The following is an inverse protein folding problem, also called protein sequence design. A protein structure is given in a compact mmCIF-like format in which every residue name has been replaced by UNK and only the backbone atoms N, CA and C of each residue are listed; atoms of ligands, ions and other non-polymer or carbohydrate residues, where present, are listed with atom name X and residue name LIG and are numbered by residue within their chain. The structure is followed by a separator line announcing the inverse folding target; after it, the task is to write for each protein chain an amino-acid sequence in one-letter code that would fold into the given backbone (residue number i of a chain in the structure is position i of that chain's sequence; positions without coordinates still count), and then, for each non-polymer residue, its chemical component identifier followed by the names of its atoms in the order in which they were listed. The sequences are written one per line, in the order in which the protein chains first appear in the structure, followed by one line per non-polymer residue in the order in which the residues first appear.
data_IF_436420938716
#
_entry.id   IF_436420938716
#
_cell.length_a   1.000
_cell.length_b   1.000
_cell.length_c   1.000
_cell.angle_alpha   90.00
_cell.angle_beta   90.00
_cell.angle_gamma   90.00
#
_symmetry.space_group_name_H-M   'P 1'
#
loop_
_entity.id
_entity.type
_entity.pdbx_description
1 polymer ?
#
# COMPACT_ATOMS: atom_id res chain seq x y z
N UNK A 1 -11.28 -13.43 -3.96
CA UNK A 1 -10.13 -13.02 -4.87
C UNK A 1 -9.81 -11.37 -5.31
N UNK A 2 -8.93 -10.71 -5.24
CA UNK A 2 -8.96 -9.61 -5.48
C UNK A 2 -9.72 -8.66 -6.88
N UNK A 3 -9.34 -9.10 -8.08
CA UNK A 3 -10.41 -8.64 -9.25
C UNK A 3 -11.59 -8.70 -8.78
N UNK A 4 -12.51 -9.63 -8.25
CA UNK A 4 -13.92 -9.32 -7.97
C UNK A 4 -14.40 -8.52 -6.63
N UNK A 5 -13.12 -8.03 -6.01
CA UNK A 5 -13.51 -6.86 -5.10
C UNK A 5 -13.03 -5.67 -5.93
N UNK A 6 -12.13 -5.62 -6.78
CA UNK A 6 -12.03 -3.92 -7.60
C UNK A 6 -12.94 -3.65 -8.78
N UNK A 7 -13.75 -5.32 -9.04
CA UNK A 7 -14.82 -5.01 -9.88
C UNK A 7 -16.25 -4.69 -9.26
N UNK A 8 -15.90 -5.24 -7.83
CA UNK A 8 -17.42 -4.62 -7.30
C UNK A 8 -17.21 -3.00 -6.73
N UNK A 9 -15.66 -2.26 -6.54
CA UNK A 9 -15.58 -1.14 -6.53
C UNK A 9 -15.83 -0.49 -7.77
N UNK A 10 -15.36 -0.83 -9.00
CA UNK A 10 -15.82 -0.50 -10.09
C UNK A 10 -17.08 -0.40 -10.48
N UNK A 11 -17.75 -1.16 -10.38
CA UNK A 11 -19.55 -0.89 -10.75
C UNK A 11 -20.23 -0.17 -10.02
N UNK A 12 -19.69 0.24 -8.85
CA UNK A 12 -19.86 1.44 -8.43
C UNK A 12 -19.90 3.28 -8.59
N UNK A 13 -18.62 2.91 -9.36
CA UNK A 13 -18.12 4.33 -9.84
C UNK A 13 -17.87 3.91 -11.56
N UNK A 14 -19.25 4.79 -12.59
CA UNK A 14 -18.81 4.04 -14.03
C UNK A 14 -18.00 4.79 -14.55
N UNK A 15 -17.53 5.68 -14.09
CA UNK A 15 -16.81 6.64 -14.67
C UNK A 15 -14.92 6.47 -14.14
N UNK A 16 -15.25 5.51 -13.35
CA UNK A 16 -13.55 5.24 -12.80
C UNK A 16 -12.82 4.57 -13.48
N UNK A 17 -11.27 4.59 -13.95
CA UNK A 17 -10.88 3.23 -14.75
C UNK A 17 -9.50 3.14 -13.20
N UNK A 18 -8.94 1.57 -13.66
CA UNK A 18 -8.16 0.95 -13.16
C UNK A 18 -6.65 0.73 -13.74
N UNK A 19 -5.80 1.43 -13.48
CA UNK A 19 -4.80 1.18 -13.85
C UNK A 19 -3.68 -0.20 -12.88
N UNK A 20 -3.77 -0.53 -13.45
CA UNK A 20 -2.50 -2.25 -13.18
C UNK A 20 -1.07 -2.03 -13.33
N UNK A 21 -0.09 -1.50 -12.56
CA UNK A 21 1.41 -1.58 -13.09
C UNK A 21 2.17 -2.97 -12.67
N UNK A 22 3.16 -3.30 -13.56
CA UNK A 22 3.70 -4.93 -13.09
C UNK A 22 4.74 -5.07 -14.56
N UNK A 23 5.67 -5.67 -14.19
CA UNK A 23 6.35 -6.25 -15.01
C UNK A 23 5.93 -6.91 -16.11
N UNK A 24 4.89 -8.16 -15.44
CA UNK A 24 4.20 -9.35 -16.42
C UNK A 24 3.12 -8.31 -17.55
N UNK A 25 3.36 -7.44 -17.27
CA UNK A 25 2.03 -6.20 -18.71
C UNK A 25 3.11 -6.16 -19.49
N UNK A 26 4.37 -6.60 -19.44
CA UNK A 26 4.79 -6.19 -21.05
C UNK A 26 4.51 -7.66 -21.56
N UNK A 27 3.71 -8.40 -21.24
CA UNK A 27 3.34 -9.64 -21.80
C UNK A 27 2.17 -9.15 -22.16
N UNK A 28 1.31 -8.87 -23.75
CA UNK A 28 0.21 -8.83 -23.81
C UNK A 28 -0.44 -9.74 -23.65
N UNK A 29 -0.45 -11.76 -23.59
CA UNK A 29 -1.45 -12.29 -22.90
C UNK A 29 -1.66 -12.35 -21.74
N UNK A 30 -0.76 -11.84 -20.99
CA UNK A 30 -1.35 -11.84 -19.30
C UNK A 30 -2.21 -9.90 -19.09
N UNK A 31 -1.85 -9.47 -20.17
CA UNK A 31 -2.82 -8.06 -20.29
C UNK A 31 -4.51 -8.70 -20.84
N UNK A 32 -4.36 -9.77 -21.46
CA UNK A 32 -5.87 -10.11 -22.53
C UNK A 32 -6.20 -11.15 -21.15
N UNK A 33 -5.57 -11.57 -20.76
CA UNK A 33 -6.16 -12.35 -19.62
C UNK A 33 -6.79 -11.60 -18.28
N UNK A 34 -5.90 -10.89 -17.67
CA UNK A 34 -6.83 -10.13 -16.57
C UNK A 34 -7.65 -8.89 -17.19
N UNK A 35 -7.83 -8.38 -18.47
CA UNK A 35 -8.70 -7.54 -18.84
C UNK A 35 -10.29 -8.63 -18.64
N UNK A 36 -9.71 -10.01 -19.38
CA UNK A 36 -11.28 -10.92 -19.71
C UNK A 36 -11.69 -11.22 -18.25
N UNK A 37 -10.72 -11.43 -17.27
CA UNK A 37 -11.10 -11.93 -15.99
C UNK A 37 -12.13 -10.55 -15.27
N UNK A 38 -11.66 -9.41 -15.81
CA UNK A 38 -12.57 -8.15 -15.37
C UNK A 38 -14.25 -8.69 -16.21
N UNK A 39 -13.74 -8.70 -16.93
CA UNK A 39 -15.09 -8.64 -18.10
C UNK A 39 -15.78 -10.05 -17.69
N UNK A 40 -15.49 -10.89 -17.28
CA UNK A 40 -16.23 -12.03 -15.86
C UNK A 40 -16.95 -11.35 -15.19
N UNK A 41 -17.12 -9.94 -14.60
CA UNK A 41 -17.75 -9.38 -13.61
C UNK A 41 -18.33 -7.99 -14.71
N UNK A 42 -18.27 -7.94 -15.65
CA UNK A 42 -19.37 -7.35 -16.05
C UNK A 42 -18.59 -5.65 -16.86
N UNK A 43 -17.01 -5.54 -16.11
CA UNK A 43 -16.29 -4.63 -16.13
C UNK A 43 -16.22 -4.30 -17.22
N UNK A 44 -16.12 -3.70 -18.51
CA UNK A 44 -15.69 -3.56 -19.80
C UNK A 44 -14.25 -3.33 -19.65
N UNK A 45 -13.06 -3.96 -20.75
CA UNK A 45 -11.68 -3.93 -20.51
C UNK A 45 -11.00 -2.34 -21.16
N UNK A 46 -12.23 -1.53 -21.50
CA UNK A 46 -11.36 -0.61 -21.52
C UNK A 46 -11.53 0.80 -20.22
N UNK A 47 -11.78 0.34 -19.26
CA UNK A 47 -12.00 0.40 -18.10
C UNK A 47 -10.66 -0.31 -17.37
N UNK A 48 -9.67 -1.19 -18.09
CA UNK A 48 -8.66 -1.68 -17.25
C UNK A 48 -7.49 -1.15 -18.34
N UNK A 49 -6.23 -0.46 -17.67
CA UNK A 49 -4.96 0.29 -18.23
C UNK A 49 -4.11 -0.97 -17.20
N UNK A 50 -3.29 -1.42 -18.24
CA UNK A 50 -2.11 -2.55 -17.96
C UNK A 50 -0.86 -1.89 -18.46
N UNK A 51 -0.03 -1.20 -17.50
CA UNK A 51 1.41 -0.79 -18.24
C UNK A 51 2.62 -1.74 -16.96
N UNK A 52 3.17 -1.96 -18.71
CA UNK A 52 4.51 -3.02 -18.24
C UNK A 52 5.62 -2.53 -17.38
N UNK A 53 6.39 -2.78 -17.60
CA UNK A 53 8.09 -2.17 -16.88
C UNK A 53 8.12 -0.79 -17.31
N UNK A 54 8.46 -0.03 -16.60
CA UNK A 54 8.52 1.76 -16.62
C UNK A 54 10.34 1.62 -16.24
N UNK A 55 10.93 2.85 -16.88
CA UNK A 55 11.82 3.32 -15.75
C UNK A 55 11.54 4.13 -14.82
N UNK A 56 12.01 4.49 -13.70
CA UNK A 56 11.77 4.45 -12.24
C UNK A 56 11.18 5.61 -12.23
N UNK A 57 11.81 6.71 -12.94
CA UNK A 57 11.23 8.37 -13.04
C UNK A 57 9.45 8.13 -13.90
N UNK A 58 9.25 7.53 -14.54
CA UNK A 58 8.14 7.07 -15.56
C UNK A 58 6.84 6.73 -14.81
N UNK A 59 7.68 5.28 -14.14
CA UNK A 59 6.37 4.87 -13.12
C UNK A 59 6.81 5.59 -11.81
N UNK A 60 6.84 6.91 -10.88
CA UNK A 60 6.62 7.19 -10.19
C UNK A 60 5.54 8.89 -10.72
N UNK A 61 5.96 9.15 -12.25
CA UNK A 61 5.39 10.24 -12.96
C UNK A 61 3.59 9.32 -13.25
N UNK A 62 3.19 8.13 -13.06
CA UNK A 62 2.24 7.80 -13.62
C UNK A 62 1.15 7.93 -12.25
N UNK A 63 1.36 7.85 -10.96
CA UNK A 63 1.38 8.31 -10.02
C UNK A 63 0.14 9.91 -9.69
N UNK A 64 0.74 10.91 -10.96
CA UNK A 64 0.10 11.92 -11.18
C UNK A 64 -1.72 11.27 -11.80
N UNK A 65 -2.01 10.32 -12.61
CA UNK A 65 -2.84 9.99 -13.15
C UNK A 65 -3.58 9.15 -11.98
N UNK A 66 -3.20 9.08 -10.85
CA UNK A 66 -4.06 7.90 -9.71
C UNK A 66 -4.83 9.17 -8.91
N UNK A 67 -5.82 8.70 -8.54
CA UNK A 67 -6.64 9.14 -7.68
C UNK A 67 -6.47 8.41 -6.29
N UNK A 68 -6.56 7.27 -6.13
CA UNK A 68 -6.48 6.37 -5.10
C UNK A 68 -5.94 5.42 -5.61
N UNK A 69 -5.32 4.56 -4.99
CA UNK A 69 -4.18 3.56 -5.14
C UNK A 69 -5.05 2.59 -3.81
N UNK A 70 -5.62 1.53 -4.45
CA UNK A 70 -6.09 0.44 -3.91
C UNK A 70 -5.18 -0.91 -3.78
N UNK A 71 -4.96 -0.72 -2.47
CA UNK A 71 -3.74 -1.99 -1.98
C UNK A 71 -4.54 -3.03 -2.31
N UNK A 72 -3.55 -4.56 -2.28
CA UNK A 72 -3.65 -5.90 -2.57
C UNK A 72 -3.93 -6.45 -1.47
N UNK A 73 -4.25 -7.47 -1.41
CA UNK A 73 -4.72 -8.32 -0.04
C UNK A 73 -4.40 -10.03 -0.65
N UNK A 74 -4.06 -10.82 -0.01
CA UNK A 74 -3.33 -10.78 1.58
C UNK A 74 -2.43 -10.24 1.80
N UNK A 75 -1.15 -9.86 0.61
CA UNK A 75 -0.23 -9.17 0.89
C UNK A 75 -0.10 -7.76 0.36
N UNK A 76 -0.16 -6.89 1.50
CA UNK A 76 -0.24 -5.21 1.25
C UNK A 76 1.29 -4.67 0.58
N UNK A 77 0.44 -3.59 0.12
CA UNK A 77 1.95 -2.56 -0.82
C UNK A 77 3.30 -2.80 -0.13
N UNK A 78 4.50 -2.13 -0.03
CA UNK A 78 5.05 -1.91 0.72
C UNK A 78 5.68 -0.55 0.36
N UNK A 79 7.17 -0.99 -0.41
CA UNK A 79 7.65 0.05 -1.28
C UNK A 79 6.61 0.72 -1.87
N UNK A 80 6.11 -0.05 -2.73
CA UNK A 80 5.19 0.62 -3.86
C UNK A 80 4.09 1.47 -2.93
N UNK A 81 3.23 1.35 -2.21
CA UNK A 81 2.58 2.06 -1.20
C UNK A 81 3.07 3.16 -0.30
N UNK A 82 4.49 3.12 -0.15
CA UNK A 82 5.23 4.45 0.32
C UNK A 82 5.17 5.47 -1.52
N UNK A 83 5.98 4.61 -2.14
CA UNK A 83 5.84 5.94 -3.46
C UNK A 83 4.51 6.22 -3.91
N UNK A 84 3.32 5.96 -3.66
CA UNK A 84 1.76 6.43 -3.62
C UNK A 84 1.63 7.57 -2.61
N UNK A 85 1.95 7.20 -1.50
CA UNK A 85 1.99 8.28 -0.45
C UNK A 85 3.04 9.40 -0.86
N UNK A 86 4.28 9.24 -1.29
CA UNK A 86 4.85 10.18 -1.39
C UNK A 86 5.32 11.25 -2.53
N UNK A 87 4.42 10.44 -3.79
CA UNK A 87 3.52 11.35 -4.58
C UNK A 87 2.20 11.59 -4.79
N UNK A 88 1.41 11.93 -3.49
CA UNK A 88 0.27 12.42 -3.19
C UNK A 88 -0.65 11.33 -3.03
N UNK A 89 -0.76 10.07 -3.46
CA UNK A 89 -1.90 9.03 -3.59
C UNK A 89 -2.29 8.97 -2.63
N UNK A 90 -3.52 8.30 -1.64
CA UNK A 90 -3.39 8.17 -0.55
C UNK A 90 -4.26 6.49 -1.13
N UNK A 91 -4.24 5.49 0.21
CA UNK A 91 -3.84 4.14 -0.18
C UNK A 91 -5.64 4.03 0.52
N UNK A 92 -6.28 3.47 -0.09
CA UNK A 92 -7.45 2.43 0.62
C UNK A 92 -6.84 0.91 0.72
N UNK A 93 -6.39 0.33 2.03
CA UNK A 93 -6.39 -0.83 2.25
C UNK A 93 -6.85 -1.63 2.90
N UNK A 94 -7.20 -3.09 3.11
CA UNK A 94 -8.27 -3.40 4.17
C UNK A 94 -7.21 -3.97 5.33
N UNK A 95 -7.93 -3.97 6.50
CA UNK A 95 -7.36 -4.76 8.07
C UNK A 95 -6.68 -6.14 7.74
N UNK A 96 -5.62 -6.40 7.79
CA UNK A 96 -4.99 -7.46 7.55
C UNK A 96 -4.59 -8.06 9.57
N UNK A 97 -5.02 -9.47 9.29
CA UNK A 97 -4.57 -10.40 10.74
C UNK A 97 -3.59 -11.25 10.33
N UNK A 98 -2.22 -10.46 9.44
CA UNK A 98 -1.07 -11.04 9.67
C UNK A 98 -0.08 -10.07 9.55
N UNK A 99 1.17 -9.88 9.84
CA UNK A 99 1.96 -9.14 9.50
C UNK A 99 2.16 -8.36 8.03
N UNK A 100 1.74 -8.93 7.02
CA UNK A 100 2.06 -8.22 5.61
C UNK A 100 1.22 -7.87 5.03
N UNK A 101 0.04 -8.01 5.61
CA UNK A 101 -1.40 -7.54 5.68
C UNK A 101 -1.81 -6.36 6.63
N UNK A 102 -0.75 -5.90 7.13
CA UNK A 102 -0.69 -4.57 8.22
C UNK A 102 -0.13 -3.02 7.90
N UNK A 103 0.72 -3.70 6.63
CA UNK A 103 1.56 -1.99 6.62
C UNK A 103 0.54 -1.10 6.06
N UNK A 104 0.05 -1.46 5.04
CA UNK A 104 -1.08 -0.40 4.42
C UNK A 104 -1.66 -0.06 6.09
N UNK A 105 -2.25 -0.49 6.30
CA UNK A 105 -3.04 -0.22 7.69
C UNK A 105 -2.21 0.68 8.73
N UNK A 106 -0.60 -0.03 9.29
CA UNK A 106 0.15 0.91 9.81
C UNK A 106 0.46 2.14 8.97
N UNK A 107 0.64 2.54 7.73
CA UNK A 107 1.20 3.46 7.28
C UNK A 107 -0.27 4.51 7.05
N UNK A 108 -1.30 4.21 7.30
CA UNK A 108 -2.22 5.04 7.19
C UNK A 108 -2.71 5.43 8.85
N UNK A 109 -2.52 4.83 9.78
CA UNK A 109 -2.71 4.98 10.95
C UNK A 109 -1.22 6.44 11.19
N UNK A 110 0.24 5.87 10.86
CA UNK A 110 1.24 7.16 10.73
C UNK A 110 0.84 8.45 10.71
N UNK A 111 -0.22 8.53 9.67
CA UNK A 111 -0.62 9.56 8.63
C UNK A 111 -2.08 10.20 9.41
N UNK A 112 -2.20 9.57 10.58
CA UNK A 112 -3.78 10.21 10.87
C UNK A 112 -4.83 10.33 9.55
N UNK A 113 -4.76 9.25 9.30
CA UNK A 113 -5.83 8.44 8.18
C UNK A 113 -6.61 7.08 8.07
N UNK A 114 -6.88 6.86 9.41
CA UNK A 114 -7.56 5.63 10.11
C UNK A 114 -8.65 5.12 9.42
N UNK A 115 -9.12 6.17 8.90
CA UNK A 115 -10.63 6.33 7.98
C UNK A 115 -10.48 5.53 6.58
N UNK A 116 -9.30 5.57 6.40
CA UNK A 116 -8.71 4.73 5.28
C UNK A 116 -8.41 3.63 4.85
N UNK A 117 -8.59 2.53 6.00
CA UNK A 117 -8.68 1.29 6.40
C UNK A 117 -9.82 0.66 6.40
N UNK A 118 -10.00 0.16 5.54
CA UNK A 118 -11.48 -0.67 5.80
C UNK A 118 -11.24 -2.31 6.60
N UNK A 119 -12.21 -2.25 7.05
CA UNK A 119 -12.39 -3.80 7.97
C UNK A 119 -12.98 -4.88 7.66
N UNK A 120 -13.76 -5.45 6.64
CA UNK A 120 -13.93 -5.86 5.50
C UNK A 120 -14.47 -5.90 3.88
N UNK A 121 -14.38 -6.48 3.09
CA UNK A 121 -14.95 -6.40 1.72
C UNK A 121 -15.79 -5.34 1.53
N UNK A 122 -17.29 -5.41 2.18
CA UNK A 122 -18.06 -4.47 1.91
C UNK A 122 -17.92 -3.27 2.31
N UNK A 123 -16.88 -3.04 3.42
CA UNK A 123 -16.71 -1.50 4.20
C UNK A 123 -15.75 -1.39 2.89
N UNK A 124 -14.78 -1.83 2.50
CA UNK A 124 -14.08 -1.56 1.33
C UNK A 124 -14.27 -0.62 0.18
N UNK A 125 -15.50 -1.57 -0.32
CA UNK A 125 -16.08 -0.68 -1.23
C UNK A 125 -17.08 0.50 -1.05
N UNK A 126 -17.66 0.48 -0.13
CA UNK A 126 -18.41 1.61 0.52
C UNK A 126 -17.24 2.90 1.01
N UNK A 127 -15.64 2.57 1.31
CA UNK A 127 -14.92 3.59 1.66
C UNK A 127 -14.35 3.94 0.17
N UNK A 128 -14.38 3.01 -0.98
CA UNK A 128 -13.87 3.53 -2.42
C UNK A 128 -14.43 4.41 -2.62
N UNK A 129 -16.38 4.13 -2.27
CA UNK A 129 -17.23 5.35 -3.17
C UNK A 129 -17.15 6.68 -2.42
N UNK A 130 -16.83 6.32 -1.20
CA UNK A 130 -17.30 7.87 0.03
C UNK A 130 -16.10 8.75 -0.27
N UNK A 131 -14.66 8.06 -0.58
CA UNK A 131 -13.38 8.76 -0.52
C UNK A 131 -13.66 9.65 -2.08
N UNK A 132 -13.61 8.55 -2.84
CA UNK A 132 -13.69 9.17 -3.94
C UNK A 132 -14.97 10.32 -4.82
N UNK A 133 -16.43 10.64 -4.12
CA UNK A 133 -17.32 11.66 -4.60
C UNK A 133 -16.91 12.25 -3.94
N UNK A 134 -16.15 13.19 -3.41
CA UNK A 134 -15.52 14.68 -2.81
C UNK A 134 -14.50 14.95 -3.28
N UNK A 135 -14.09 15.00 -4.57
CA UNK A 135 -12.90 15.32 -5.59
C UNK A 135 -12.26 16.54 -4.86
N UNK A 136 -12.99 17.72 -4.08
CA UNK A 136 -12.32 18.59 -3.41
C UNK A 136 -11.12 18.44 -2.38
N UNK A 137 -12.14 17.61 -1.29
CA UNK A 137 -11.71 16.88 -0.42
C UNK A 137 -10.20 15.96 -0.71
N UNK A 138 -10.31 15.05 -2.08
CA UNK A 138 -9.46 14.31 -2.08
C UNK A 138 -7.94 15.12 -2.80
N UNK A 139 -8.70 16.14 -3.65
CA UNK A 139 -7.03 17.02 -4.46
C UNK A 139 -6.78 17.73 -2.74
N UNK A 140 -7.20 18.11 -1.65
CA UNK A 140 -6.67 18.69 -0.52
C UNK A 140 -6.04 17.63 0.08
N UNK A 141 -6.30 16.54 0.03
CA UNK A 141 -5.62 15.44 0.96
C UNK A 141 -4.31 15.19 0.13
N UNK A 142 -4.64 14.91 -1.06
CA UNK A 142 -3.31 14.82 -2.22
C UNK A 142 -2.35 15.68 -1.53
N UNK A 143 -2.55 17.18 -1.55
CA UNK A 143 -1.38 17.89 -1.81
C UNK A 143 -0.60 18.14 -0.62
N UNK A 144 -1.44 17.81 1.02
CA UNK A 144 -0.97 17.46 2.38
C UNK A 144 -0.11 16.27 2.38
N UNK A 145 -0.26 15.26 1.58
CA UNK A 145 0.31 13.93 1.90
C UNK A 145 1.72 14.20 1.70
N UNK A 146 2.88 14.68 1.33
CA UNK A 146 4.16 14.63 1.48
C UNK A 146 4.28 15.65 2.71
N UNK A 147 3.43 16.82 2.84
CA UNK A 147 3.88 17.26 4.33
C UNK A 147 3.34 16.46 5.60
N UNK A 148 2.45 15.36 5.56
CA UNK A 148 2.12 14.67 6.40
C UNK A 148 3.30 13.38 6.37
N UNK A 149 4.06 12.81 5.22
CA UNK A 149 5.20 12.01 5.43
C UNK A 149 5.98 12.84 6.25
N UNK A 150 6.36 13.77 5.57
CA UNK A 150 7.71 14.45 6.43
C UNK A 150 7.81 15.17 7.63
N UNK A 151 6.19 15.28 8.38
CA UNK A 151 5.72 15.43 10.03
C UNK A 151 5.91 13.99 10.50
N UNK A 152 5.63 13.06 9.58
CA UNK A 152 4.80 11.69 10.55
C UNK A 152 6.55 10.82 11.32
N UNK A 153 6.52 10.20 11.78
CA UNK A 153 7.71 9.06 12.37
C UNK A 153 7.74 8.20 11.61
N UNK A 154 7.09 8.24 10.16
CA UNK A 154 7.50 7.11 8.80
C UNK A 154 9.28 7.67 8.65
N UNK A 155 9.38 9.31 8.11
CA UNK A 155 10.36 9.94 7.77
C UNK A 155 11.79 10.10 8.95
N UNK A 156 11.24 9.67 9.96
CA UNK A 156 12.32 10.03 10.89
C UNK A 156 13.33 9.02 11.33
N UNK A 157 14.08 9.14 10.40
CA UNK A 157 15.23 8.43 10.17
C UNK A 157 16.09 8.38 11.37
N UNK A 158 16.38 8.95 12.09
CA UNK A 158 17.49 9.85 13.59
C UNK A 158 16.43 8.52 14.61
N UNK A 159 15.41 9.19 14.90
CA UNK A 159 14.31 8.36 15.86
C UNK A 159 14.13 6.88 15.88
N UNK A 160 14.22 6.11 13.96
CA UNK A 160 13.93 5.00 13.75
C UNK A 160 15.48 4.53 13.78
N UNK A 161 16.99 4.96 14.16
CA UNK A 161 18.36 4.11 13.68
C UNK A 161 18.78 4.36 15.52
N UNK A 162 17.97 5.36 16.15
CA UNK A 162 18.61 5.07 17.56
C UNK A 162 17.34 3.89 18.53
N UNK A 163 16.23 3.67 17.43
CA UNK A 163 15.34 2.75 17.87
C UNK A 163 16.25 1.17 17.55
N UNK A 164 16.88 1.42 16.96
CA UNK A 164 17.20 0.21 16.09
C UNK A 164 18.58 -0.30 16.62
N UNK A 165 19.62 1.12 17.69
CA UNK A 165 20.96 0.61 17.74
C UNK A 165 20.48 0.01 19.67
N UNK A 166 19.59 0.68 20.01
CA UNK A 166 19.32 0.47 21.22
C UNK A 166 18.12 -1.20 21.40
N UNK A 167 18.01 -1.89 20.29
CA UNK A 167 17.39 -3.42 19.78
C UNK A 167 18.64 -3.92 19.85
N UNK A 168 20.11 -3.36 19.57
CA UNK A 168 21.10 -4.49 19.01
C UNK A 168 21.93 -4.23 20.41
N UNK A 169 21.58 -3.01 21.40
CA UNK A 169 22.57 -3.18 22.51
C UNK A 169 22.06 -3.83 23.68
N UNK A 170 20.36 -4.37 22.99
CA UNK A 170 19.77 -4.94 23.97
C UNK A 170 20.50 -6.89 24.27
N UNK A 171 20.45 -7.01 22.48
CA UNK A 171 20.66 -8.29 22.44
C UNK A 171 22.01 -8.78 22.48
N UNK A 172 22.57 -8.04 21.83
CA UNK A 172 24.16 -7.79 22.41
C UNK A 172 24.85 -8.44 24.10
N UNK A 173 24.21 -7.32 24.60
CA UNK A 173 24.46 -7.01 26.44
C UNK A 173 23.68 -8.63 26.65
N UNK A 174 22.42 -9.57 26.49
CA UNK A 174 21.50 -10.34 26.42
C UNK A 174 22.61 -11.68 26.39
N UNK A 175 23.71 -11.97 25.08
CA UNK A 175 24.13 -12.94 24.91
C UNK A 175 25.58 -12.88 25.58
N UNK A 176 26.27 -11.53 25.66
CA UNK A 176 27.74 -11.50 26.62
C UNK A 176 26.99 -12.15 27.84
N UNK A 177 25.64 -11.97 28.38
CA UNK A 177 25.54 -12.37 30.11
C UNK A 177 25.19 -13.86 29.70
N UNK A 178 24.90 -14.28 28.89
CA UNK A 178 24.91 -16.36 28.30
C UNK A 178 25.91 -16.60 28.54
N UNK A 179 27.12 -16.08 28.07
CA UNK A 179 28.18 -16.76 27.20
C UNK A 179 28.96 -16.86 28.86
N UNK A 180 28.27 -15.80 29.59
CA UNK A 180 29.54 -15.87 31.14
C UNK A 180 29.05 -17.29 31.64
N UNK A 181 27.59 -17.25 31.58
CA UNK A 181 26.87 -18.55 32.49
C UNK A 181 27.09 -19.93 31.75
N UNK A 182 27.66 -20.03 30.97
CA UNK A 182 28.07 -21.27 30.04
C UNK A 182 29.76 -21.40 30.34
N UNK A 183 30.17 -20.66 30.70
CA UNK A 183 31.44 -20.84 30.68
C UNK A 183 32.33 -21.57 32.31
N UNK A 184 31.09 -22.13 33.06
CA UNK A 184 32.13 -22.67 34.03
C UNK A 184 32.00 -24.35 33.99
N UNK A 185 33.36 -24.85 32.75
CA UNK A 185 33.42 -26.05 32.90
C UNK A 185 34.76 -26.43 34.13
N UNK A 186 34.15 -26.61 34.96
CA UNK A 186 34.58 -27.33 36.23
C UNK A 186 36.22 -28.40 35.33
N UNK A 187 36.92 -27.77 35.44
CA UNK A 187 37.97 -28.95 35.21
C UNK A 187 37.84 -30.46 36.35
#
# INVERSE_FOLDING_TARGET
MIIHLWSKVLEQMPGAQLLLQAAAYDDPDIVRYFQASFEKYGIHRGRIQCAGTLPFEQYLQLHHQIDIMLDTQPWTGHTTSCHALWMGVPILTLEGSRHASRIGQRLMQALDLQEWVAKDHQDYVQKAMQLSQDRHALDKLRQSMRERILKSGISDKKQYVYSLEKVYRQLWTAWCEQKSRTGVWTV
#
